data_IF_608178240952
#
_entry.id   IF_608178240952
#
_cell.length_a   1.000
_cell.length_b   1.000
_cell.length_c   1.000
_cell.angle_alpha   90.00
_cell.angle_beta   90.00
_cell.angle_gamma   90.00
#
_symmetry.space_group_name_H-M   'P 1'
#
loop_
_entity.id
_entity.type
_entity.pdbx_description
1 polymer ?
#
# COMPACT_ATOMS: atom_id res chain seq x y z
N UNK A 1 7.61 -14.39 -56.48
CA UNK A 1 8.06 -13.46 -56.36
C UNK A 1 8.18 -13.81 -54.52
N UNK A 2 9.13 -14.14 -53.87
CA UNK A 2 9.08 -14.20 -51.84
C UNK A 2 9.08 -13.47 -51.84
N UNK A 3 8.31 -13.04 -50.38
CA UNK A 3 8.58 -12.64 -49.81
C UNK A 3 7.21 -11.97 -48.90
N UNK A 4 6.67 -13.30 -47.65
CA UNK A 4 7.20 -13.10 -46.44
C UNK A 4 5.90 -12.16 -45.88
N UNK A 5 4.66 -12.39 -45.47
CA UNK A 5 3.81 -11.95 -44.30
C UNK A 5 3.26 -13.52 -43.92
N UNK A 6 3.60 -14.41 -43.63
CA UNK A 6 2.87 -15.40 -42.58
C UNK A 6 3.15 -15.11 -40.58
N UNK A 7 1.95 -15.44 -40.51
CA UNK A 7 2.00 -15.67 -38.87
C UNK A 7 1.75 -13.98 -38.35
N UNK A 8 1.11 -13.49 -37.62
CA UNK A 8 0.41 -14.65 -36.34
C UNK A 8 -1.00 -13.50 -36.26
N UNK A 9 -2.32 -14.83 -36.38
CA UNK A 9 -3.23 -15.40 -35.18
C UNK A 9 -3.27 -14.52 -33.57
N UNK A 10 -4.93 -15.10 -33.90
CA UNK A 10 -5.67 -14.91 -32.77
C UNK A 10 -6.10 -13.64 -31.90
N UNK A 11 -7.16 -13.57 -31.94
CA UNK A 11 -8.49 -13.26 -31.43
C UNK A 11 -8.21 -12.34 -29.97
N UNK A 12 -8.64 -11.29 -30.03
CA UNK A 12 -9.06 -9.95 -28.97
C UNK A 12 -10.09 -11.19 -27.46
N UNK A 13 -9.11 -11.71 -26.66
CA UNK A 13 -9.93 -11.83 -25.98
C UNK A 13 -9.82 -10.38 -24.75
N UNK A 14 -10.97 -10.06 -24.62
CA UNK A 14 -11.45 -8.44 -23.31
C UNK A 14 -11.40 -9.96 -22.10
N UNK A 15 -10.13 -9.73 -21.30
CA UNK A 15 -10.34 -9.64 -20.42
C UNK A 15 -10.56 -8.89 -19.17
N UNK A 16 -11.82 -9.45 -18.23
CA UNK A 16 -12.65 -8.45 -17.31
C UNK A 16 -11.61 -8.04 -16.31
N UNK A 17 -11.51 -6.58 -16.07
CA UNK A 17 -11.01 -5.33 -15.12
C UNK A 17 -11.39 -6.03 -13.46
N UNK A 18 -10.51 -7.09 -12.86
CA UNK A 18 -11.37 -7.42 -11.81
C UNK A 18 -10.37 -6.43 -11.06
N UNK A 19 -11.44 -5.28 -10.71
CA UNK A 19 -10.84 -4.11 -9.99
C UNK A 19 -10.39 -4.62 -8.73
N UNK A 20 -9.90 -5.57 -8.36
CA UNK A 20 -8.67 -4.99 -7.23
C UNK A 20 -8.24 -3.91 -6.64
N UNK A 21 -8.25 -3.38 -5.12
CA UNK A 21 -7.62 -2.11 -5.15
C UNK A 21 -6.40 -2.54 -5.26
N UNK A 22 -5.46 -2.43 -6.18
CA UNK A 22 -4.41 -2.63 -6.66
C UNK A 22 -3.45 -0.67 -5.69
N UNK A 23 -2.75 -1.78 -4.63
CA UNK A 23 -1.86 -0.75 -4.46
C UNK A 23 -0.93 -0.58 -6.00
N UNK A 24 -1.35 0.50 -6.33
CA UNK A 24 -1.06 0.41 -7.87
C UNK A 24 0.58 1.32 -7.68
N UNK A 25 0.39 1.99 -6.85
CA UNK A 25 1.98 2.44 -5.77
C UNK A 25 2.67 1.59 -4.75
N UNK A 26 2.34 0.42 -4.65
CA UNK A 26 2.84 -0.22 -3.33
C UNK A 26 4.30 0.50 -3.25
N UNK A 27 5.11 0.04 -3.90
CA UNK A 27 6.86 0.37 -4.12
C UNK A 27 6.68 1.81 -3.96
N UNK A 28 5.91 2.74 -4.17
CA UNK A 28 6.11 3.93 -3.52
C UNK A 28 5.66 4.42 -2.24
N UNK A 29 4.97 3.72 -1.44
CA UNK A 29 4.57 3.31 -0.09
C UNK A 29 6.07 2.84 0.25
N UNK A 30 6.72 2.12 -0.33
CA UNK A 30 7.38 0.90 0.42
C UNK A 30 8.47 2.30 0.36
N UNK A 31 9.09 2.45 -0.55
CA UNK A 31 10.16 3.56 -0.51
C UNK A 31 10.07 4.83 0.55
N UNK A 32 9.29 5.19 0.62
CA UNK A 32 8.67 6.48 1.55
C UNK A 32 8.67 5.31 2.95
N UNK A 33 8.34 4.77 3.44
CA UNK A 33 8.42 3.63 4.25
C UNK A 33 9.81 3.51 5.00
N UNK A 34 10.87 3.20 4.20
CA UNK A 34 11.89 3.18 4.58
C UNK A 34 12.57 3.84 5.01
N UNK A 35 11.96 5.67 5.10
CA UNK A 35 12.25 6.62 6.48
C UNK A 35 11.78 6.62 7.17
N UNK A 36 10.96 5.74 7.56
CA UNK A 36 10.09 5.99 8.99
C UNK A 36 11.22 5.31 10.08
N UNK A 37 10.36 5.71 11.16
CA UNK A 37 11.12 5.49 12.42
C UNK A 37 10.99 4.32 12.44
N UNK A 38 11.47 3.51 13.45
CA UNK A 38 11.06 1.70 14.14
C UNK A 38 9.20 1.47 14.34
N UNK A 39 9.02 2.63 15.01
CA UNK A 39 7.33 3.13 15.49
C UNK A 39 6.74 3.03 14.53
N UNK A 40 7.05 4.36 13.34
CA UNK A 40 6.32 4.43 11.84
C UNK A 40 6.52 3.30 10.84
N UNK A 41 7.40 2.36 10.80
CA UNK A 41 7.29 1.23 10.15
C UNK A 41 6.64 0.03 10.96
N UNK A 42 6.24 -0.37 12.22
CA UNK A 42 5.53 -0.88 12.58
C UNK A 42 4.34 -0.87 12.26
N UNK A 43 3.94 0.58 12.33
CA UNK A 43 2.14 0.73 11.96
C UNK A 43 1.91 1.00 10.75
N UNK A 44 3.05 1.53 9.80
CA UNK A 44 2.96 1.36 7.68
C UNK A 44 2.36 -0.79 7.95
N UNK A 45 3.27 -1.39 8.41
CA UNK A 45 3.15 -2.78 8.07
C UNK A 45 1.81 -3.34 8.59
N UNK A 46 1.66 -3.04 9.79
CA UNK A 46 0.38 -3.26 10.23
C UNK A 46 -0.78 -3.12 9.65
N UNK A 47 -1.23 -1.63 8.85
CA UNK A 47 -2.11 -1.28 8.29
C UNK A 47 -2.40 -1.99 6.93
N UNK A 48 -0.93 -2.23 6.62
CA UNK A 48 -0.65 -3.21 5.24
C UNK A 48 -1.63 -2.14 3.70
N UNK A 49 -2.16 -3.61 3.17
CA UNK A 49 -3.15 -3.50 2.01
C UNK A 49 -4.40 -3.27 2.25
N UNK A 50 -4.68 -2.56 3.73
CA UNK A 50 -6.16 -2.27 4.25
C UNK A 50 -7.10 -1.96 2.94
N UNK A 51 -8.25 -2.10 2.94
CA UNK A 51 -9.18 -1.25 2.24
C UNK A 51 -10.49 -0.03 2.91
N UNK A 52 -10.82 0.56 2.43
CA UNK A 52 -11.70 1.60 3.24
C UNK A 52 -10.85 3.07 3.83
N UNK A 53 -11.44 3.59 5.00
CA UNK A 53 -10.73 4.83 5.21
C UNK A 53 -9.12 4.89 6.13
N UNK A 54 -8.70 5.31 5.38
CA UNK A 54 -7.47 5.08 5.64
C UNK A 54 -6.89 5.60 7.23
N UNK A 55 -7.93 7.15 7.83
CA UNK A 55 -7.61 7.73 8.44
C UNK A 55 -7.85 6.82 9.64
N UNK A 56 -9.09 6.18 9.12
CA UNK A 56 -9.88 5.44 10.45
C UNK A 56 -9.12 4.34 10.55
N UNK A 57 -8.50 3.51 10.18
CA UNK A 57 -7.57 2.05 9.78
C UNK A 57 -6.35 2.38 10.55
N UNK A 58 -5.40 3.39 9.79
CA UNK A 58 -4.40 3.83 10.32
C UNK A 58 -4.48 4.22 12.46
N UNK A 59 -5.22 4.92 12.61
CA UNK A 59 -5.96 5.64 13.85
C UNK A 59 -6.25 4.38 14.86
N UNK A 60 -6.72 3.15 14.25
CA UNK A 60 -7.30 2.05 15.13
C UNK A 60 -6.61 1.10 15.01
N UNK A 61 -5.39 0.88 13.95
CA UNK A 61 -4.22 -0.10 13.94
C UNK A 61 -3.17 0.91 15.34
N UNK A 62 -2.69 2.10 15.17
CA UNK A 62 -1.90 2.67 16.16
C UNK A 62 -2.31 2.46 17.89
N UNK A 63 -3.90 2.27 18.10
CA UNK A 63 -4.29 2.35 19.22
C UNK A 63 -3.75 0.76 19.52
N UNK A 64 -3.98 -0.16 18.79
CA UNK A 64 -3.69 -1.64 19.10
C UNK A 64 -2.47 -1.93 19.18
N UNK A 65 -1.69 -1.02 18.13
CA UNK A 65 -0.07 -1.44 18.64
C UNK A 65 0.25 -0.54 20.05
N UNK A 66 -0.48 1.00 20.51
CA UNK A 66 -0.27 0.76 21.76
C UNK A 66 -0.98 0.34 23.30
N UNK A 67 -2.13 -0.52 22.87
CA UNK A 67 -3.08 -1.04 24.42
C UNK A 67 -1.81 -2.53 23.73
N UNK A 68 -0.98 -3.00 22.64
CA UNK A 68 -0.24 -4.43 23.37
C UNK A 68 1.10 -3.83 23.87
N UNK A 69 1.46 -2.52 23.85
CA UNK A 69 2.63 -2.10 24.23
C UNK A 69 3.77 -2.50 23.25
N UNK A 70 3.43 -2.20 22.00
CA UNK A 70 4.55 -2.35 21.24
C UNK A 70 4.67 -0.52 20.29
N UNK A 71 4.13 0.08 20.44
CA UNK A 71 4.42 1.46 20.09
C UNK A 71 4.28 2.63 21.17
N UNK A 72 5.69 3.85 22.18
CA UNK A 72 4.95 4.31 23.24
C UNK A 72 3.73 5.27 22.63
N UNK A 73 2.91 5.72 23.80
CA UNK A 73 1.92 6.38 23.42
C UNK A 73 2.12 8.19 22.82
N UNK A 74 3.34 8.29 23.65
CA UNK A 74 3.84 9.77 23.16
C UNK A 74 4.55 9.97 22.04
N UNK A 75 4.32 8.87 21.29
CA UNK A 75 4.93 8.63 19.77
C UNK A 75 4.25 7.85 18.93
N UNK A 76 3.56 7.93 19.64
CA UNK A 76 2.17 7.37 18.15
C UNK A 76 1.37 7.66 17.27
N UNK A 77 1.11 9.39 17.72
CA UNK A 77 0.42 10.45 16.87
C UNK A 77 1.51 10.76 15.53
N UNK A 78 3.05 11.05 15.96
CA UNK A 78 3.80 11.54 15.18
C UNK A 78 4.08 10.47 14.06
N UNK A 79 4.26 9.11 14.62
CA UNK A 79 4.70 8.12 13.53
C UNK A 79 3.31 7.58 13.19
N UNK A 80 1.55 7.84 13.33
CA UNK A 80 0.48 7.63 12.43
C UNK A 80 0.83 8.44 11.57
N UNK A 81 1.13 9.74 11.93
CA UNK A 81 0.48 10.79 10.56
C UNK A 81 2.02 10.29 9.43
N UNK A 82 3.09 10.08 9.85
CA UNK A 82 3.94 9.69 8.87
C UNK A 82 3.91 8.37 7.99
N UNK A 83 3.36 7.39 9.07
CA UNK A 83 2.84 5.88 8.34
C UNK A 83 1.93 6.30 7.17
N UNK A 84 1.02 6.88 8.20
CA UNK A 84 -0.10 7.85 7.26
C UNK A 84 -0.30 8.00 5.62
N UNK A 85 1.01 8.95 5.70
CA UNK A 85 1.80 10.07 4.39
C UNK A 85 2.02 8.38 3.25
N UNK A 86 3.02 7.67 4.20
CA UNK A 86 3.65 6.67 3.10
C UNK A 86 1.94 5.92 2.48
N UNK A 87 1.10 5.51 3.55
CA UNK A 87 0.08 4.29 3.18
C UNK A 87 -0.90 5.33 2.13
N UNK A 88 -1.32 6.72 2.10
CA UNK A 88 -1.43 7.87 1.15
C UNK A 88 -0.51 7.31 -0.33
N UNK A 89 0.42 7.63 -0.53
CA UNK A 89 1.30 7.25 -1.78
C UNK A 89 1.54 5.79 -2.36
N UNK A 90 0.91 4.88 -0.77
CA UNK A 90 0.82 3.45 -1.12
C UNK A 90 -0.39 3.20 -2.15
N UNK A 91 -1.00 4.25 -2.05
CA UNK A 91 -2.65 3.86 -2.33
C UNK A 91 -3.20 4.87 -3.75
N UNK A 92 -2.05 5.78 -4.24
CA UNK A 92 -1.99 6.40 -5.16
C UNK A 92 -2.14 5.79 -6.61
#
# INVERSE_FOLDING_TARGET
MIHRHVALLAATCFTAFAAAPALADKAAGDACAAGLSPDGKAIYAAVGSASGDLRSIVTDTTKSLVMSGKIERGNARANAQAAGACLEQARS
#
